data_IF_923702922987
#
_entry.id   IF_923702922987
#
_cell.length_a   1.000
_cell.length_b   1.000
_cell.length_c   1.000
_cell.angle_alpha   90.00
_cell.angle_beta   90.00
_cell.angle_gamma   90.00
#
_symmetry.space_group_name_H-M   'P 1'
#
loop_
_entity.id
_entity.type
_entity.pdbx_description
1 polymer ?
#
# COMPACT_ATOMS: atom_id res chain seq x y z
N UNK A 1 -10.86 -11.38 9.47
CA UNK A 1 -10.65 -11.92 10.70
C UNK A 1 -12.02 -11.34 12.15
N UNK A 2 -12.21 -12.77 12.56
CA UNK A 2 -13.34 -12.27 13.58
C UNK A 2 -12.66 -12.17 14.90
N UNK A 3 -11.19 -12.61 15.51
CA UNK A 3 -11.11 -12.93 17.04
C UNK A 3 -10.01 -11.96 17.47
N UNK A 4 -9.67 -10.62 16.70
CA UNK A 4 -8.65 -9.37 16.96
C UNK A 4 -7.09 -10.92 16.80
N UNK A 5 -6.01 -9.85 17.32
CA UNK A 5 -4.65 -10.59 17.18
C UNK A 5 -4.31 -11.65 18.30
N UNK A 6 -4.40 -12.95 16.93
CA UNK A 6 -3.49 -14.34 17.93
C UNK A 6 -2.13 -14.34 18.79
N UNK A 7 -1.62 -14.77 19.67
CA UNK A 7 -0.45 -15.37 20.15
C UNK A 7 0.43 -15.49 18.94
N UNK A 8 0.11 -16.13 18.06
CA UNK A 8 0.64 -16.85 16.88
C UNK A 8 0.70 -15.35 15.58
N UNK A 9 -0.03 -14.73 15.77
CA UNK A 9 0.25 -13.43 14.62
C UNK A 9 1.19 -12.48 15.09
N UNK A 10 0.89 -11.95 16.25
CA UNK A 10 2.33 -11.24 17.25
C UNK A 10 3.71 -12.39 17.26
N UNK A 11 3.87 -13.16 16.86
CA UNK A 11 4.81 -14.28 17.27
C UNK A 11 5.31 -13.74 15.85
N UNK A 12 4.48 -14.16 14.68
CA UNK A 12 5.05 -14.16 13.24
C UNK A 12 5.59 -12.86 12.99
N UNK A 13 4.96 -12.07 13.42
CA UNK A 13 5.23 -10.46 12.74
C UNK A 13 6.66 -10.39 13.69
N UNK A 14 7.01 -10.15 14.78
CA UNK A 14 7.70 -10.64 15.96
C UNK A 14 9.30 -11.20 15.11
N UNK A 15 8.94 -11.72 14.55
CA UNK A 15 9.93 -12.77 13.84
C UNK A 15 10.62 -12.06 12.71
N UNK A 16 9.92 -11.35 12.19
CA UNK A 16 11.12 -10.16 10.54
C UNK A 16 10.99 -9.10 11.26
N UNK A 17 10.59 -8.47 12.39
CA UNK A 17 10.86 -7.27 13.16
C UNK A 17 11.91 -7.75 13.86
N UNK A 18 12.45 -8.69 14.95
CA UNK A 18 13.67 -9.01 15.36
C UNK A 18 14.90 -9.22 14.87
N UNK A 19 14.89 -10.03 13.68
CA UNK A 19 15.58 -10.04 12.57
C UNK A 19 16.42 -8.71 12.58
N UNK A 20 15.94 -7.69 12.39
CA UNK A 20 16.54 -6.51 12.22
C UNK A 20 16.59 -5.19 13.50
N UNK A 21 16.49 -6.19 14.22
CA UNK A 21 16.93 -5.32 15.64
C UNK A 21 15.49 -4.25 16.26
N UNK A 22 14.19 -4.53 15.51
CA UNK A 22 12.97 -3.51 15.87
C UNK A 22 12.26 -4.36 16.99
N UNK A 23 11.92 -3.79 17.99
CA UNK A 23 11.42 -3.85 19.06
C UNK A 23 10.07 -4.71 18.63
N UNK A 24 9.56 -5.69 19.55
CA UNK A 24 8.03 -6.20 19.88
C UNK A 24 7.18 -5.58 19.51
N UNK A 25 6.04 -5.86 18.45
CA UNK A 25 4.82 -5.03 18.43
C UNK A 25 3.83 -4.51 19.92
N UNK A 26 3.61 -3.46 20.47
CA UNK A 26 2.92 -3.67 21.49
C UNK A 26 1.87 -4.55 21.60
N UNK A 27 1.46 -4.91 22.77
CA UNK A 27 0.01 -5.63 23.19
C UNK A 27 -0.43 -5.32 23.54
N UNK A 28 -2.20 -6.07 23.48
CA UNK A 28 -2.97 -5.73 23.24
C UNK A 28 -3.83 -4.83 22.31
N UNK A 29 -3.42 -4.52 21.64
CA UNK A 29 -4.06 -3.75 20.27
C UNK A 29 -5.15 -4.77 19.96
N UNK A 30 -5.83 -3.41 19.11
CA UNK A 30 -7.09 -3.51 18.63
C UNK A 30 -7.05 -4.63 17.46
N UNK A 31 -7.95 -5.63 17.03
CA UNK A 31 -8.03 -5.64 15.24
C UNK A 31 -7.50 -4.89 14.66
N UNK A 32 -8.18 -3.61 14.52
CA UNK A 32 -7.62 -2.78 13.32
C UNK A 32 -6.20 -1.63 13.35
N UNK A 33 -5.75 -2.00 14.59
CA UNK A 33 -4.57 -1.64 14.76
C UNK A 33 -3.74 -2.32 14.30
N UNK A 34 -4.09 -3.51 15.16
CA UNK A 34 -2.87 -4.76 14.87
C UNK A 34 -2.55 -4.96 13.29
N UNK A 35 -3.84 -4.63 12.38
CA UNK A 35 -3.84 -4.80 10.78
C UNK A 35 -3.10 -3.50 10.30
N UNK A 36 -3.26 -2.59 11.05
CA UNK A 36 -2.35 -1.44 10.47
C UNK A 36 -0.77 -1.71 10.58
N UNK A 37 -0.43 -2.06 11.55
CA UNK A 37 1.06 -2.35 12.37
C UNK A 37 1.68 -3.48 11.36
N UNK A 38 0.47 -4.37 11.02
CA UNK A 38 1.03 -5.67 9.76
C UNK A 38 1.35 -5.10 8.40
N UNK A 39 -0.24 -4.53 7.84
CA UNK A 39 0.48 -3.94 6.76
C UNK A 39 1.24 -3.23 6.74
N UNK A 40 1.79 -2.48 7.48
CA UNK A 40 2.90 -1.53 7.66
C UNK A 40 4.06 -2.29 7.52
N UNK A 41 4.29 -3.40 7.90
CA UNK A 41 5.50 -4.49 8.32
C UNK A 41 5.54 -4.71 6.87
N UNK A 42 4.28 -5.42 6.43
CA UNK A 42 4.12 -5.95 4.45
C UNK A 42 5.03 -5.16 3.58
N UNK A 43 4.96 -3.78 4.01
CA UNK A 43 5.28 -2.71 3.15
C UNK A 43 7.13 -2.30 3.37
N UNK A 44 7.13 -2.27 4.20
CA UNK A 44 8.21 -2.38 4.69
C UNK A 44 9.50 -2.99 3.99
N UNK A 45 9.20 -4.20 4.65
CA UNK A 45 9.43 -5.35 4.61
C UNK A 45 9.87 -6.12 2.63
N UNK A 46 9.01 -5.83 2.28
CA UNK A 46 8.70 -6.12 0.55
C UNK A 46 8.72 -5.06 0.27
N UNK A 47 9.21 -3.95 0.16
CA UNK A 47 9.36 -2.99 -0.81
C UNK A 47 10.33 -3.13 -1.65
N UNK A 48 10.20 -2.82 -2.87
CA UNK A 48 10.13 -2.95 -4.31
C UNK A 48 10.41 -4.71 -4.79
N UNK A 49 9.48 -5.33 -4.04
CA UNK A 49 9.47 -6.45 -4.42
C UNK A 49 8.13 -6.84 -5.28
N UNK A 50 7.56 -6.00 -5.83
CA UNK A 50 6.24 -6.19 -6.11
C UNK A 50 4.84 -6.53 -5.52
N UNK A 51 5.58 -6.40 -4.28
CA UNK A 51 3.66 -7.00 -3.56
C UNK A 51 2.87 -6.02 -3.30
N UNK A 52 3.46 -4.32 -3.54
CA UNK A 52 3.07 -3.05 -2.84
C UNK A 52 1.53 -3.04 -3.75
N UNK A 53 1.70 -3.13 -5.01
CA UNK A 53 0.33 -3.07 -6.11
C UNK A 53 -0.56 -3.83 -5.92
N UNK A 54 -0.49 -4.90 -5.32
CA UNK A 54 -1.21 -6.05 -5.30
C UNK A 54 -1.85 -6.04 -4.00
N UNK A 55 -1.14 -5.50 -2.91
CA UNK A 55 -1.53 -5.37 -1.28
C UNK A 55 -2.32 -3.97 -1.46
N UNK A 56 -2.40 -2.96 -2.08
CA UNK A 56 -3.49 -2.47 -2.00
C UNK A 56 -4.69 -2.02 -3.02
N UNK A 57 -4.74 -3.12 -3.56
CA UNK A 57 -6.08 -3.73 -4.27
C UNK A 57 -6.62 -4.21 -3.50
N UNK A 58 -5.88 -5.27 -2.76
CA UNK A 58 -7.05 -6.38 -2.05
C UNK A 58 -7.22 -5.95 -0.99
N UNK A 59 -6.48 -5.10 -0.54
CA UNK A 59 -7.44 -4.02 0.94
C UNK A 59 -8.33 -2.96 0.75
N UNK A 60 -8.57 -2.56 -0.99
CA UNK A 60 -9.19 -1.58 -0.92
C UNK A 60 -8.88 -0.41 -0.59
N UNK A 61 -7.27 0.18 -0.94
CA UNK A 61 -7.00 1.21 -0.01
C UNK A 61 -6.38 2.15 -1.03
N UNK A 62 -6.98 1.79 -2.31
CA UNK A 62 -6.20 3.18 -3.13
C UNK A 62 -6.76 4.34 -2.96
N UNK A 63 -7.81 4.67 -2.94
CA UNK A 63 -7.96 6.02 -2.56
C UNK A 63 -7.51 6.90 -1.67
N UNK A 64 -6.55 5.69 -0.39
CA UNK A 64 -5.88 6.25 0.48
C UNK A 64 -4.52 6.32 0.48
N UNK A 65 -3.67 5.68 -0.86
CA UNK A 65 -2.27 5.70 -1.28
C UNK A 65 -2.06 6.41 -2.43
N UNK A 66 -2.78 6.15 -3.47
CA UNK A 66 -2.37 6.33 -5.24
C UNK A 66 -2.86 7.61 -5.61
N UNK A 67 -2.74 8.90 -4.85
CA UNK A 67 -3.35 10.02 -4.92
C UNK A 67 -2.46 11.14 -5.33
N UNK A 68 -0.86 10.59 -4.75
CA UNK A 68 0.12 11.83 -5.58
C UNK A 68 1.71 11.14 -4.51
N UNK A 69 2.73 11.61 -5.26
CA UNK A 69 3.95 11.12 -4.62
C UNK A 69 4.41 12.28 -4.20
N UNK A 70 5.22 12.51 -3.50
CA UNK A 70 6.06 13.64 -2.62
C UNK A 70 7.66 12.92 -2.71
N UNK A 71 8.54 13.97 -2.70
CA UNK A 71 9.64 13.97 -2.44
C UNK A 71 9.97 14.89 -1.11
N UNK A 72 11.18 15.30 -1.11
CA UNK A 72 12.08 15.91 -0.01
C UNK A 72 12.92 17.13 -0.47
N UNK A 73 12.87 17.85 -0.60
CA UNK A 73 14.12 19.16 -1.27
C UNK A 73 15.23 19.42 0.50
N UNK A 74 16.38 18.92 -0.05
CA UNK A 74 16.87 19.49 0.62
C UNK A 74 18.05 20.58 0.96
N UNK A 75 18.09 21.76 1.28
CA UNK A 75 18.75 22.81 1.03
C UNK A 75 20.03 22.63 2.30
N UNK A 76 21.14 23.26 2.36
CA UNK A 76 22.25 23.35 3.28
C UNK A 76 22.39 24.85 3.16
N UNK A 77 22.21 25.50 4.70
CA UNK A 77 22.57 26.33 4.53
C UNK A 77 23.96 27.27 4.96
N UNK A 78 24.16 28.00 4.83
CA UNK A 78 25.56 29.36 4.59
C UNK A 78 26.12 28.42 6.39
N UNK A 79 24.88 28.50 7.64
CA UNK A 79 25.26 28.12 9.07
C UNK A 79 25.45 26.65 9.18
N UNK A 80 25.24 26.12 8.35
CA UNK A 80 25.87 24.29 8.00
C UNK A 80 24.75 23.39 8.55
N UNK A 81 23.27 24.62 8.83
CA UNK A 81 22.18 23.46 8.96
C UNK A 81 21.52 23.14 7.69
N UNK A 82 20.60 22.27 8.11
CA UNK A 82 19.80 21.53 6.87
C UNK A 82 18.38 22.43 6.94
N UNK A 83 17.96 22.86 5.95
CA UNK A 83 15.99 22.44 5.58
C UNK A 83 15.76 21.70 4.64
N UNK A 84 14.75 21.65 5.22
CA UNK A 84 13.58 20.35 4.19
C UNK A 84 12.30 20.98 3.95
N UNK A 85 12.12 20.69 2.31
CA UNK A 85 11.09 21.02 2.03
C UNK A 85 10.59 20.21 1.66
N UNK A 86 8.78 19.91 1.74
CA UNK A 86 7.93 18.87 0.87
C UNK A 86 8.09 19.28 -0.37
N UNK A 87 7.92 18.60 -1.44
CA UNK A 87 7.12 18.78 -2.77
C UNK A 87 6.45 17.72 -3.03
N UNK A 88 5.51 18.00 -4.09
CA UNK A 88 4.56 17.02 -5.10
C UNK A 88 5.79 17.10 -6.44
N UNK A 89 5.53 15.23 -6.36
CA UNK A 89 7.10 14.83 -7.48
C UNK A 89 5.69 14.64 -8.70
N UNK A 90 4.32 14.09 -8.53
CA UNK A 90 3.44 13.53 -9.05
C UNK A 90 2.20 13.33 -8.65
N UNK A 91 1.43 13.58 -9.79
CA UNK A 91 -0.08 13.50 -9.04
C UNK A 91 -0.52 12.56 -10.07
N UNK A 92 -1.17 11.27 -8.90
CA UNK A 92 -1.61 10.08 -9.79
C UNK A 92 -3.18 10.41 -9.57
N UNK A 93 -3.92 9.51 -10.76
CA UNK A 93 -5.17 9.17 -10.64
C UNK A 93 -5.42 7.72 -10.82
N UNK A 94 -4.99 7.20 -10.14
CA UNK A 94 -5.41 6.20 -9.95
C UNK A 94 -5.61 5.22 -8.84
N UNK A 95 -6.32 5.89 -8.19
CA UNK A 95 -7.29 6.13 -7.11
C UNK A 95 -8.72 5.54 -6.66
N UNK A 96 -9.49 5.55 -8.05
CA UNK A 96 -10.85 5.03 -7.88
C UNK A 96 -11.05 3.81 -7.94
N UNK A 97 -12.26 3.09 -7.81
CA UNK A 97 -12.52 1.19 -7.55
C UNK A 97 -12.27 0.84 -8.86
N UNK A 98 -12.34 1.52 -10.04
CA UNK A 98 -11.73 0.83 -11.69
C UNK A 98 -10.62 0.71 -11.62
N UNK A 99 -9.73 0.92 -11.09
CA UNK A 99 -8.12 0.56 -11.07
C UNK A 99 -7.93 -0.37 -10.10
N UNK A 100 -9.23 -1.15 -9.37
CA UNK A 100 -8.97 -2.34 -8.54
C UNK A 100 -8.76 -3.66 -9.42
N UNK A 101 -9.63 -3.30 -10.32
CA UNK A 101 -9.42 -4.49 -11.77
C UNK A 101 -8.31 -4.02 -13.05
N UNK A 102 -8.07 -4.59 -13.59
CA UNK A 102 -6.80 -4.23 -14.74
C UNK A 102 -8.29 -4.56 -15.63
N UNK A 103 -8.05 -3.29 -16.82
CA UNK A 103 -8.84 -3.12 -17.94
C UNK A 103 -8.75 -4.31 -18.89
N UNK A 104 -9.56 -5.35 -19.91
CA UNK A 104 -9.72 -6.87 -20.70
C UNK A 104 -9.01 -5.37 -21.64
N UNK A 105 -8.10 -5.94 -22.62
CA UNK A 105 -7.65 -5.56 -23.67
C UNK A 105 -8.45 -5.22 -24.85
N UNK A 106 -9.14 -4.68 -24.72
CA UNK A 106 -10.15 -3.84 -25.79
C UNK A 106 -10.42 -4.96 -27.38
N UNK A 107 -9.29 -5.10 -28.08
CA UNK A 107 -9.15 -6.17 -29.04
C UNK A 107 -9.68 -7.25 -29.00
N UNK A 108 -9.14 -7.84 -27.30
CA UNK A 108 -9.80 -9.52 -26.92
C UNK A 108 -11.05 -9.47 -26.28
N UNK A 109 -11.53 -8.09 -26.11
CA UNK A 109 -12.86 -7.90 -25.73
C UNK A 109 -13.82 -7.60 -26.68
N UNK A 110 -13.54 -7.09 -27.31
CA UNK A 110 -14.14 -7.29 -28.64
C UNK A 110 -14.79 -8.49 -29.65
N UNK A 111 -14.38 -9.44 -29.12
CA UNK A 111 -14.65 -10.84 -29.71
C UNK A 111 -15.84 -11.30 -28.74
N UNK A 112 -15.34 -11.16 -27.79
CA UNK A 112 -16.63 -11.51 -26.76
C UNK A 112 -17.93 -11.08 -27.34
N UNK A 113 -18.93 -12.17 -27.39
CA UNK A 113 -20.13 -11.75 -27.42
C UNK A 113 -20.82 -10.92 -26.01
N UNK A 114 -22.19 -10.02 -26.40
CA UNK A 114 -22.41 -9.29 -25.54
C UNK A 114 -21.19 -8.31 -24.42
N UNK A 115 -20.36 -7.67 -24.88
CA UNK A 115 -18.85 -6.88 -24.66
C UNK A 115 -19.27 -6.32 -23.72
N UNK A 116 -20.36 -4.99 -23.89
CA UNK A 116 -20.95 -4.17 -22.77
C UNK A 116 -20.94 -4.93 -21.11
N UNK A 117 -21.49 -5.91 -21.29
CA UNK A 117 -21.58 -7.02 -19.76
C UNK A 117 -20.38 -7.45 -19.48
N UNK A 118 -19.12 -7.24 -20.07
CA UNK A 118 -18.05 -8.20 -19.89
C UNK A 118 -16.59 -7.43 -19.80
N UNK A 119 -16.91 -6.19 -19.38
CA UNK A 119 -15.65 -5.38 -19.39
C UNK A 119 -15.60 -4.97 -17.72
N UNK A 120 -14.45 -5.20 -17.09
CA UNK A 120 -14.24 -4.99 -16.14
C UNK A 120 -14.96 -3.61 -15.45
N UNK A 121 -15.60 -3.22 -14.13
CA UNK A 121 -16.81 -1.92 -13.87
C UNK A 121 -15.83 -1.02 -14.26
N UNK A 122 -16.13 -0.08 -15.06
CA UNK A 122 -15.73 1.13 -15.00
C UNK A 122 -14.33 1.04 -16.35
N UNK A 123 -14.47 0.90 -16.82
CA UNK A 123 -13.72 0.71 -18.10
C UNK A 123 -14.75 0.67 -19.53
#
# INVERSE_FOLDING_TARGET
EANGPTGLAYSAVNTVRSRVHMPDLPQNLTQEQFRQRVRNERRVELAFEEQRFWDVRRWKILDQTDKLVTGMEITKEADHSFSYTRFVTEYRALWADKNLLMPIPLTDASIIPDFDLHQNPGY
#
